data_IF_934964662830
#
_entry.id   IF_934964662830
#
_cell.length_a   1.000
_cell.length_b   1.000
_cell.length_c   1.000
_cell.angle_alpha   90.00
_cell.angle_beta   90.00
_cell.angle_gamma   90.00
#
_symmetry.space_group_name_H-M   'P 1'
#
loop_
_entity.id
_entity.type
_entity.pdbx_description
1 polymer ?
#
# COMPACT_ATOMS: atom_id res chain seq x y z
N UNK A 1 -4.19 12.54 27.15
CA UNK A 1 -3.88 12.13 26.59
C UNK A 1 -2.93 11.94 25.56
N UNK A 2 -1.90 11.09 25.36
CA UNK A 2 -0.90 10.73 24.24
C UNK A 2 -1.60 10.69 22.35
N UNK A 3 -0.59 11.58 21.78
CA UNK A 3 -1.11 12.29 20.50
C UNK A 3 -0.82 10.60 19.52
N UNK A 4 -1.98 10.64 18.89
CA UNK A 4 -1.38 9.08 17.70
C UNK A 4 -0.63 9.54 17.24
N UNK A 5 0.15 8.03 17.10
CA UNK A 5 1.49 7.77 16.10
C UNK A 5 0.92 7.43 14.81
N UNK A 6 1.47 7.16 13.95
CA UNK A 6 1.13 6.95 12.46
C UNK A 6 1.90 6.33 11.79
N UNK A 7 3.35 6.81 12.46
CA UNK A 7 4.87 6.78 11.37
C UNK A 7 5.96 7.89 11.86
N UNK A 8 5.41 8.52 11.60
CA UNK A 8 6.30 10.03 11.95
C UNK A 8 5.52 11.25 12.41
N UNK A 9 6.09 11.77 13.39
CA UNK A 9 6.24 13.25 13.97
C UNK A 9 7.09 13.82 14.06
N UNK A 10 7.02 14.89 14.22
CA UNK A 10 8.09 16.38 14.39
C UNK A 10 7.32 17.46 15.09
N UNK A 11 8.22 18.02 15.80
CA UNK A 11 7.88 19.15 16.88
C UNK A 11 9.37 19.62 16.93
N UNK A 12 9.03 21.82 16.11
CA UNK A 12 10.24 22.32 16.29
C UNK A 12 9.92 23.41 17.36
N UNK A 13 9.07 23.57 18.13
CA UNK A 13 8.42 24.48 18.80
C UNK A 13 8.05 25.63 18.88
N UNK A 14 8.07 25.90 17.58
CA UNK A 14 7.91 27.38 17.00
C UNK A 14 6.59 28.11 17.16
N UNK A 15 5.92 27.12 18.09
CA UNK A 15 4.30 27.83 18.34
C UNK A 15 4.00 27.88 19.58
N UNK A 16 4.76 28.25 20.67
CA UNK A 16 5.40 28.79 21.97
C UNK A 16 5.09 30.18 21.47
N UNK A 17 5.02 30.65 22.66
CA UNK A 17 5.41 32.14 23.35
C UNK A 17 6.83 32.90 23.23
N UNK A 18 6.55 34.03 22.32
CA UNK A 18 7.96 34.42 22.06
C UNK A 18 8.39 35.34 22.78
N UNK A 19 7.63 35.84 23.91
CA UNK A 19 7.64 36.95 25.22
C UNK A 19 7.37 36.49 26.25
N UNK A 20 7.43 36.95 27.54
CA UNK A 20 5.69 36.84 29.01
C UNK A 20 7.13 36.09 29.54
N UNK A 21 5.89 36.39 30.88
CA UNK A 21 6.18 35.23 31.96
C UNK A 21 5.08 34.91 32.49
N UNK A 22 4.85 33.35 32.97
CA UNK A 22 4.09 33.02 33.42
C UNK A 22 2.76 32.74 32.39
N UNK A 23 3.59 32.52 31.26
CA UNK A 23 2.69 32.08 30.04
C UNK A 23 2.33 30.58 30.18
N UNK A 24 0.57 30.59 30.08
CA UNK A 24 -0.21 29.48 29.89
C UNK A 24 0.45 28.12 29.65
N UNK A 25 0.98 27.39 30.46
CA UNK A 25 1.36 25.69 29.50
C UNK A 25 0.06 24.77 30.35
N UNK A 26 -0.72 23.81 29.52
CA UNK A 26 -1.62 23.26 29.26
C UNK A 26 -1.24 21.76 28.76
N UNK A 27 -0.55 20.41 29.46
CA UNK A 27 -0.33 19.52 29.14
C UNK A 27 -1.00 19.04 28.38
N UNK A 28 -0.74 18.94 26.67
CA UNK A 28 -1.10 17.69 25.92
C UNK A 28 -2.01 18.94 25.45
N UNK A 29 -2.21 20.40 25.55
CA UNK A 29 -2.71 21.65 24.70
C UNK A 29 -2.11 22.46 24.12
N UNK A 30 -1.36 23.24 25.15
CA UNK A 30 -0.42 23.79 24.55
C UNK A 30 0.83 23.73 23.25
N UNK A 31 1.04 22.64 23.64
CA UNK A 31 1.05 21.45 22.46
C UNK A 31 0.91 20.30 22.42
N UNK A 32 0.17 19.40 21.46
CA UNK A 32 0.02 18.04 21.45
C UNK A 32 1.08 17.27 22.10
N UNK A 33 0.66 16.37 22.82
CA UNK A 33 1.93 15.43 22.76
C UNK A 33 2.91 15.49 23.95
N UNK A 34 2.91 17.15 24.28
CA UNK A 34 3.88 17.32 25.18
C UNK A 34 3.52 18.06 26.28
N UNK A 35 4.63 18.00 27.51
CA UNK A 35 4.25 17.93 29.15
C UNK A 35 4.87 18.43 29.86
N UNK A 36 4.69 19.27 30.75
CA UNK A 36 6.28 19.60 31.60
C UNK A 36 5.79 18.95 33.16
N UNK A 37 6.56 18.64 34.02
CA UNK A 37 6.48 17.85 34.99
C UNK A 37 7.53 18.52 35.76
N UNK A 38 7.44 18.79 37.23
CA UNK A 38 8.61 18.57 38.35
C UNK A 38 8.44 17.42 39.29
N UNK A 39 9.59 17.53 39.84
CA UNK A 39 9.10 16.67 41.28
C UNK A 39 8.33 16.73 42.06
N UNK A 40 8.00 16.18 43.15
CA UNK A 40 8.45 14.86 43.63
C UNK A 40 7.92 13.53 42.33
N UNK A 41 8.61 12.81 41.94
CA UNK A 41 7.59 11.58 41.06
C UNK A 41 6.70 11.13 41.97
N UNK A 42 5.43 10.97 40.95
CA UNK A 42 5.56 10.56 39.41
C UNK A 42 5.56 11.63 38.53
N UNK A 43 5.70 12.88 39.40
CA UNK A 43 5.41 14.43 38.57
C UNK A 43 4.30 14.84 38.41
N UNK A 44 4.34 16.03 39.60
CA UNK A 44 3.32 17.13 39.32
C UNK A 44 3.65 18.10 38.15
N UNK A 45 2.21 18.48 37.15
CA UNK A 45 2.50 18.93 36.34
C UNK A 45 2.34 20.60 36.56
N UNK A 46 3.23 21.11 35.64
CA UNK A 46 3.64 22.50 35.65
C UNK A 46 2.80 23.25 35.15
N UNK A 47 2.03 24.32 35.43
CA UNK A 47 0.70 24.61 34.45
C UNK A 47 1.23 26.37 34.02
N UNK A 48 2.34 27.02 33.78
CA UNK A 48 3.05 27.82 33.46
C UNK A 48 4.75 28.14 32.96
N UNK A 49 5.30 28.84 32.21
CA UNK A 49 6.45 28.70 31.71
C UNK A 49 6.62 30.49 31.28
N UNK A 50 7.86 30.48 30.75
CA UNK A 50 8.70 31.77 30.38
C UNK A 50 9.06 31.84 29.26
N UNK A 51 9.37 33.01 28.36
CA UNK A 51 9.68 33.05 27.53
C UNK A 51 10.77 33.85 27.70
N UNK A 52 12.42 33.59 26.85
CA UNK A 52 13.93 34.07 27.35
C UNK A 52 14.66 33.61 26.55
N UNK A 53 15.51 34.93 26.83
CA UNK A 53 16.70 34.86 25.45
C UNK A 53 17.92 34.06 25.83
N UNK A 54 17.74 33.57 26.92
CA UNK A 54 18.52 33.24 28.01
C UNK A 54 19.36 34.36 29.03
N UNK A 55 19.06 35.16 28.95
CA UNK A 55 19.45 36.08 29.98
C UNK A 55 19.11 36.49 31.34
N UNK A 56 17.95 35.21 31.50
CA UNK A 56 17.40 35.37 32.59
C UNK A 56 17.85 33.84 33.51
N UNK A 57 17.97 34.35 35.26
CA UNK A 57 18.31 33.27 35.75
C UNK A 57 17.35 32.66 36.48
N UNK A 58 16.38 32.94 36.46
CA UNK A 58 14.97 32.54 37.25
C UNK A 58 14.52 31.37 37.16
N UNK A 59 14.30 30.06 37.79
CA UNK A 59 14.11 28.66 37.50
C UNK A 59 12.56 28.67 36.92
N UNK A 60 12.26 28.00 35.10
CA UNK A 60 11.21 27.45 35.25
C UNK A 60 11.33 26.81 34.07
N UNK A 61 10.30 26.43 33.46
CA UNK A 61 10.58 25.83 32.14
C UNK A 61 10.42 27.05 30.86
N UNK A 62 10.93 26.62 29.77
CA UNK A 62 11.35 28.37 28.81
C UNK A 62 11.20 27.88 27.72
N UNK A 63 10.04 28.69 27.04
CA UNK A 63 10.22 29.01 25.60
C UNK A 63 12.15 29.54 25.18
N UNK A 64 13.04 29.27 24.54
CA UNK A 64 14.25 29.66 24.37
C UNK A 64 13.88 30.07 23.18
N UNK A 65 14.44 31.13 23.23
CA UNK A 65 14.97 31.74 21.85
C UNK A 65 15.45 33.51 21.53
N UNK A 66 15.55 33.71 20.35
CA UNK A 66 16.31 35.18 20.12
C UNK A 66 14.85 36.16 20.60
N UNK A 67 15.36 37.33 20.75
CA UNK A 67 14.02 38.29 21.29
C UNK A 67 12.79 38.75 20.08
N UNK A 68 11.76 38.42 20.27
CA UNK A 68 11.04 38.88 19.43
C UNK A 68 11.10 38.14 17.96
N UNK A 69 11.19 36.73 18.16
CA UNK A 69 11.78 35.59 17.12
C UNK A 69 11.11 34.26 17.25
N UNK A 70 10.34 34.05 16.17
CA UNK A 70 8.92 32.57 16.39
C UNK A 70 10.30 31.63 16.22
N UNK A 71 10.97 31.58 16.01
CA UNK A 71 12.51 29.77 15.94
C UNK A 71 12.71 29.60 17.73
N UNK A 72 12.05 28.82 18.36
CA UNK A 72 11.99 28.06 19.57
C UNK A 72 12.25 26.87 20.15
N UNK A 73 12.99 26.84 21.19
CA UNK A 73 13.42 25.84 21.15
C UNK A 73 12.68 25.41 22.97
N UNK A 74 12.15 24.25 23.68
CA UNK A 74 11.34 23.85 24.82
C UNK A 74 12.76 23.22 25.64
N UNK A 75 12.77 24.20 26.90
CA UNK A 75 13.98 24.08 27.51
C UNK A 75 14.03 24.32 29.12
N UNK A 76 14.57 24.37 29.93
CA UNK A 76 15.03 24.83 31.60
C UNK A 76 15.65 25.15 32.10
N UNK A 77 15.25 25.71 33.14
CA UNK A 77 16.97 26.09 33.88
C UNK A 77 15.93 25.43 35.66
N UNK A 78 16.94 24.32 35.74
CA UNK A 78 16.36 23.69 36.77
C UNK A 78 16.55 23.80 38.15
N UNK A 79 17.24 25.33 38.74
CA UNK A 79 17.43 25.37 39.74
C UNK A 79 16.83 25.41 41.08
N UNK A 80 17.14 25.56 42.58
CA UNK A 80 16.75 24.71 43.91
C UNK A 80 15.33 25.49 44.08
N UNK A 81 14.98 26.35 43.23
CA UNK A 81 13.88 27.16 43.72
C UNK A 81 12.38 26.78 43.94
N UNK A 82 11.54 27.15 44.04
CA UNK A 82 10.13 26.84 44.55
C UNK A 82 9.21 26.07 43.06
N UNK A 83 9.79 27.10 41.89
CA UNK A 83 8.91 26.88 40.58
C UNK A 83 9.27 25.27 40.44
N UNK A 84 10.34 24.66 40.74
CA UNK A 84 10.43 22.74 40.86
C UNK A 84 9.95 22.44 42.02
N UNK A 85 9.71 23.09 42.95
CA UNK A 85 9.36 22.43 44.45
C UNK A 85 10.74 22.33 45.28
N UNK A 86 11.81 22.83 45.07
CA UNK A 86 12.88 22.91 45.74
C UNK A 86 13.70 21.91 45.97
N UNK A 87 14.09 21.52 44.58
CA UNK A 87 15.32 20.40 44.64
C UNK A 87 16.44 20.42 44.71
N UNK A 88 16.98 19.16 45.89
CA UNK A 88 18.52 19.72 46.26
C UNK A 88 19.01 19.91 45.55
N UNK A 89 20.63 20.46 45.64
CA UNK A 89 21.86 19.79 44.84
C UNK A 89 22.14 18.73 44.30
N UNK A 90 21.90 18.64 43.01
CA UNK A 90 22.02 17.45 42.08
C UNK A 90 21.35 16.49 41.90
N UNK A 91 19.80 17.13 42.11
CA UNK A 91 18.22 16.61 42.06
C UNK A 91 18.01 16.66 41.02
N UNK A 92 16.97 15.97 39.95
CA UNK A 92 16.28 16.29 39.54
C UNK A 92 15.18 17.23 39.75
N UNK A 93 15.53 18.12 38.88
CA UNK A 93 14.25 19.28 39.11
C UNK A 93 12.85 18.75 38.13
N UNK A 94 13.01 18.64 37.34
CA UNK A 94 11.84 18.13 36.82
C UNK A 94 12.03 17.62 35.04
N UNK A 95 10.90 17.64 34.55
CA UNK A 95 10.57 17.17 33.19
C UNK A 95 10.56 17.32 32.10
N UNK A 96 11.00 17.56 30.76
CA UNK A 96 9.82 17.90 29.45
C UNK A 96 9.95 16.03 28.95
N UNK A 97 8.57 16.05 28.72
CA UNK A 97 7.77 15.18 28.64
C UNK A 97 7.21 15.13 27.01
N UNK A 98 7.09 13.50 26.29
CA UNK A 98 6.55 13.48 24.99
C UNK A 98 5.97 12.00 25.01
N UNK A 99 4.73 12.01 24.96
CA UNK A 99 3.18 10.94 25.02
C UNK A 99 2.98 10.70 23.59
N UNK A 100 2.98 9.33 23.10
CA UNK A 100 2.72 9.22 21.53
C UNK A 100 1.82 7.49 21.95
N UNK A 101 0.89 7.26 21.32
CA UNK A 101 0.66 6.11 20.84
C UNK A 101 0.40 5.93 19.61
N UNK A 102 0.81 3.79 19.62
CA UNK A 102 1.11 3.60 18.29
C UNK A 102 -0.42 3.32 17.81
N UNK A 103 -0.71 3.62 16.80
CA UNK A 103 -1.83 3.97 16.32
C UNK A 103 -1.22 2.84 14.04
N UNK A 104 -0.25 2.20 14.10
CA UNK A 104 0.28 2.37 12.86
C UNK A 104 -0.78 0.69 12.33
N UNK A 105 -1.28 0.42 13.26
CA UNK A 105 -1.82 -1.17 13.66
C UNK A 105 -1.02 -2.52 13.94
N UNK A 106 0.49 -1.90 13.47
CA UNK A 106 1.41 -3.31 13.73
C UNK A 106 2.21 -2.70 14.93
N UNK A 107 2.93 -3.90 15.46
CA UNK A 107 4.00 -3.41 16.40
C UNK A 107 5.40 -2.74 16.03
N UNK A 108 5.68 -1.85 16.81
CA UNK A 108 7.12 -1.07 15.99
C UNK A 108 8.16 -1.42 17.23
N UNK A 109 9.01 -2.52 16.07
CA UNK A 109 10.00 -2.87 16.85
C UNK A 109 11.10 -2.06 16.80
N UNK A 110 11.57 -1.04 16.31
CA UNK A 110 12.16 -0.34 15.79
C UNK A 110 12.29 1.39 15.42
N UNK A 111 12.49 2.50 15.98
CA UNK A 111 12.21 3.86 15.76
C UNK A 111 13.50 4.64 15.93
N UNK A 112 13.62 5.40 14.89
CA UNK A 112 14.65 6.44 14.79
C UNK A 112 13.86 7.96 15.67
N UNK A 113 14.70 8.20 16.64
CA UNK A 113 14.45 9.39 17.52
C UNK A 113 15.63 10.48 17.54
N UNK A 114 15.32 11.77 16.90
CA UNK A 114 16.28 12.64 16.78
C UNK A 114 15.44 14.23 17.25
N UNK A 115 16.94 14.83 17.83
CA UNK A 115 16.51 16.52 18.23
C UNK A 115 17.89 17.21 18.41
N UNK A 116 17.70 18.61 18.34
CA UNK A 116 18.43 19.30 18.66
C UNK A 116 18.99 19.73 20.01
N UNK A 117 20.16 19.35 20.80
CA UNK A 117 19.85 20.38 21.78
C UNK A 117 20.69 21.28 21.88
N UNK A 118 20.39 22.51 22.54
CA UNK A 118 20.35 23.93 22.39
C UNK A 118 20.43 24.41 23.99
N UNK A 119 21.82 25.11 24.17
CA UNK A 119 21.94 25.74 25.41
C UNK A 119 21.60 26.91 24.91
N UNK A 120 20.87 27.77 25.99
CA UNK A 120 20.63 28.92 25.50
C UNK A 120 21.18 30.48 27.00
N UNK A 121 21.63 29.54 27.92
CA UNK A 121 22.40 30.39 28.76
C UNK A 121 23.79 29.20 29.47
N UNK A 122 24.87 30.01 30.07
CA UNK A 122 25.36 29.35 30.61
C UNK A 122 25.80 30.14 32.20
N UNK A 123 25.51 28.87 32.93
CA UNK A 123 25.11 29.67 34.57
C UNK A 123 26.48 29.99 35.26
N UNK A 124 27.54 30.36 34.60
CA UNK A 124 28.72 30.84 35.04
C UNK A 124 29.51 29.46 35.74
N UNK A 125 29.15 28.28 35.58
CA UNK A 125 29.62 27.13 36.20
C UNK A 125 30.89 26.24 34.81
N UNK A 126 31.72 25.89 35.61
CA UNK A 126 32.75 25.48 34.79
C UNK A 126 32.70 24.00 34.22
N UNK A 127 31.35 23.26 35.27
CA UNK A 127 31.19 22.17 34.83
C UNK A 127 30.46 21.96 33.97
N UNK A 128 30.46 21.32 32.46
CA UNK A 128 29.64 21.33 31.49
C UNK A 128 27.90 20.50 32.45
N UNK A 129 26.77 20.70 31.68
CA UNK A 129 25.72 19.79 32.33
C UNK A 129 25.15 19.45 31.16
N UNK A 130 24.39 18.59 31.76
CA UNK A 130 24.01 17.45 30.35
C UNK A 130 22.64 17.36 30.54
N UNK A 131 21.76 17.10 29.12
CA UNK A 131 20.02 16.58 29.11
C UNK A 131 20.24 15.22 28.93
N UNK A 132 19.85 14.53 29.51
CA UNK A 132 19.54 12.77 29.59
C UNK A 132 18.06 12.42 29.11
N UNK A 133 18.31 11.42 27.98
CA UNK A 133 16.44 11.12 27.48
C UNK A 133 16.80 9.93 28.50
N UNK A 134 15.69 9.27 28.49
CA UNK A 134 14.77 8.24 28.67
C UNK A 134 13.33 8.39 28.47
N UNK A 135 13.17 6.50 28.07
CA UNK A 135 11.97 6.41 27.84
C UNK A 135 11.11 5.20 28.39
N UNK A 136 9.74 5.08 28.40
CA UNK A 136 8.88 4.00 28.91
C UNK A 136 7.07 3.96 28.34
N UNK A 137 6.77 3.00 28.86
CA UNK A 137 5.39 2.70 28.14
C UNK A 137 4.38 2.76 29.56
N UNK A 138 3.32 3.38 28.91
CA UNK A 138 2.62 3.39 30.50
C UNK A 138 0.95 4.29 29.62
N UNK A 139 -0.13 4.02 30.23
CA UNK A 139 -1.01 4.79 29.83
C UNK A 139 -0.96 6.18 30.40
N UNK A 140 -0.52 6.89 30.99
CA UNK A 140 0.10 7.78 31.44
C UNK A 140 1.68 8.04 31.52
N UNK A 141 1.86 9.37 31.85
CA UNK A 141 3.04 9.92 32.65
C UNK A 141 3.28 9.43 33.55
N UNK A 142 2.64 9.45 34.43
CA UNK A 142 2.73 8.71 35.74
C UNK A 142 2.33 7.51 36.38
N UNK A 143 2.14 7.22 35.54
CA UNK A 143 1.59 5.30 35.13
C UNK A 143 3.33 4.63 34.52
N UNK A 144 4.26 5.07 34.46
CA UNK A 144 5.28 4.19 33.57
C UNK A 144 5.60 3.80 34.66
N UNK A 145 5.87 2.28 34.78
CA UNK A 145 6.59 1.55 35.85
C UNK A 145 8.34 2.05 35.58
N UNK A 146 8.31 1.61 34.51
CA UNK A 146 9.94 1.63 34.28
C UNK A 146 10.76 2.57 33.29
N UNK A 147 11.60 3.27 33.34
CA UNK A 147 12.05 4.14 32.39
C UNK A 147 13.71 3.44 32.40
N UNK A 148 13.90 3.84 30.49
CA UNK A 148 15.20 3.11 30.13
C UNK A 148 16.05 3.81 29.82
N UNK A 149 17.25 4.05 29.83
CA UNK A 149 17.90 4.90 29.03
C UNK A 149 18.31 4.62 27.71
N UNK A 150 18.04 4.82 26.68
CA UNK A 150 18.51 4.13 25.31
C UNK A 150 19.48 4.53 24.94
N UNK A 151 21.04 4.89 25.79
CA UNK A 151 21.82 5.15 25.33
C UNK A 151 22.68 6.78 25.43
N UNK A 152 23.91 6.08 25.29
CA UNK A 152 24.42 7.88 25.89
C UNK A 152 24.33 8.73 24.45
N UNK A 153 23.96 8.19 23.06
CA UNK A 153 24.35 9.11 21.99
C UNK A 153 22.96 9.66 21.96
N UNK A 154 21.94 9.50 22.94
CA UNK A 154 20.59 10.23 22.92
C UNK A 154 20.68 11.27 23.83
N UNK A 155 22.10 11.16 24.60
CA UNK A 155 22.03 12.65 25.84
C UNK A 155 22.93 13.58 25.17
N UNK A 156 22.98 14.88 25.62
CA UNK A 156 24.24 15.99 25.08
C UNK A 156 24.46 16.64 26.21
N UNK A 157 25.29 17.33 25.98
CA UNK A 157 26.10 18.29 27.24
C UNK A 157 26.44 19.61 26.50
N UNK A 158 25.94 20.66 27.38
CA UNK A 158 26.24 22.00 27.11
C UNK A 158 27.63 22.32 26.36
N UNK A 159 27.82 23.13 25.52
CA UNK A 159 28.97 23.37 24.49
C UNK A 159 29.50 24.21 25.69
N UNK A 160 28.84 25.41 26.38
CA UNK A 160 29.84 26.50 26.54
C UNK A 160 29.66 25.76 28.45
N UNK A 161 30.84 25.97 28.85
CA UNK A 161 30.57 25.86 30.89
C UNK A 161 31.61 26.69 31.23
N UNK A 162 31.45 27.78 31.02
CA UNK A 162 32.49 29.12 31.54
C UNK A 162 32.11 29.75 32.84
N UNK A 163 33.69 30.07 33.89
CA UNK A 163 33.08 30.89 35.19
C UNK A 163 32.06 32.18 34.74
N UNK A 164 31.68 32.72 33.80
CA UNK A 164 30.81 34.05 33.58
C UNK A 164 29.78 33.86 33.22
N UNK A 165 28.75 34.44 34.21
CA UNK A 165 27.39 33.49 33.54
C UNK A 165 27.29 35.05 32.36
N UNK A 166 26.47 33.85 31.10
CA UNK A 166 26.07 34.44 30.15
C UNK A 166 24.74 33.65 29.23
N UNK A 167 24.13 34.98 28.42
CA UNK A 167 23.07 33.94 27.21
C UNK A 167 23.97 33.64 26.48
N UNK A 168 23.70 32.41 25.66
CA UNK A 168 24.17 31.39 24.78
C UNK A 168 23.10 31.60 23.54
N UNK A 169 23.69 31.59 22.24
CA UNK A 169 22.48 31.56 21.35
C UNK A 169 22.39 29.97 21.08
N UNK A 170 21.13 29.66 21.58
CA UNK A 170 21.11 27.97 21.03
C UNK A 170 21.36 27.59 19.59
N UNK A 171 20.93 28.09 19.05
CA UNK A 171 20.86 27.97 17.39
C UNK A 171 21.91 28.15 16.62
N UNK A 172 22.92 28.84 17.18
CA UNK A 172 24.64 28.66 16.92
C UNK A 172 25.28 27.96 18.19
N UNK A 173 26.15 28.58 18.49
CA UNK A 173 27.22 28.80 19.37
C UNK A 173 26.83 27.12 20.66
N UNK A 174 25.83 27.79 21.00
CA UNK A 174 25.33 26.48 22.15
C UNK A 174 24.68 25.32 21.60
N UNK A 175 24.47 24.88 19.91
CA UNK A 175 23.90 23.55 19.10
C UNK A 175 24.62 23.04 19.22
N UNK A 176 23.74 21.87 19.27
CA UNK A 176 24.45 20.50 19.55
C UNK A 176 23.48 20.01 18.35
N UNK A 177 24.00 19.31 17.31
CA UNK A 177 23.05 19.03 16.54
C UNK A 177 22.69 17.57 16.09
N UNK A 178 21.36 16.89 15.76
CA UNK A 178 21.11 15.59 15.34
C UNK A 178 21.36 14.90 17.01
N UNK A 179 21.33 14.92 17.88
CA UNK A 179 21.61 14.28 19.14
C UNK A 179 20.08 13.54 19.04
N UNK A 180 20.57 11.93 18.49
CA UNK A 180 19.84 10.45 19.31
C UNK A 180 20.36 9.39 18.07
N UNK A 181 19.37 8.59 17.60
CA UNK A 181 19.47 7.44 16.85
C UNK A 181 17.88 6.50 16.65
N UNK A 182 18.69 5.20 16.76
CA UNK A 182 17.56 4.36 16.76
C UNK A 182 17.58 3.30 17.74
N UNK A 183 16.03 3.75 18.43
CA UNK A 183 15.75 2.47 19.49
C UNK A 183 15.48 1.24 18.93
N UNK A 184 16.14 0.42 18.83
CA UNK A 184 15.95 -0.90 18.79
C UNK A 184 15.33 -1.99 19.90
N UNK A 185 14.66 -3.30 19.47
CA UNK A 185 13.86 -4.20 20.00
C UNK A 185 12.74 -3.22 21.12
N UNK A 186 12.30 -2.42 20.59
CA UNK A 186 11.14 -1.48 21.05
C UNK A 186 10.12 -2.19 21.66
N UNK A 187 9.49 -3.16 21.07
CA UNK A 187 8.61 -4.29 20.85
C UNK A 187 7.27 -2.87 21.11
N UNK A 188 7.24 -2.01 20.49
CA UNK A 188 5.86 -0.74 20.72
C UNK A 188 4.98 -1.18 20.42
N UNK A 189 3.76 -2.03 20.79
CA UNK A 189 2.80 -2.74 20.71
C UNK A 189 1.58 -1.70 20.20
N UNK A 190 0.72 -2.45 18.78
CA UNK A 190 -0.14 -1.65 18.96
C UNK A 190 -1.72 -0.84 19.72
N UNK A 191 -1.77 0.32 19.60
CA UNK A 191 -2.59 0.62 20.82
C UNK A 191 -1.90 0.77 22.54
N UNK A 192 -0.58 0.59 22.25
CA UNK A 192 0.14 1.06 23.53
C UNK A 192 1.04 2.63 23.32
N UNK A 193 1.37 2.99 24.25
CA UNK A 193 1.68 4.57 24.63
C UNK A 193 2.86 4.61 24.76
N UNK A 194 3.91 4.60 24.08
CA UNK A 194 5.38 5.22 24.32
C UNK A 194 5.68 6.48 25.09
N UNK A 195 6.18 6.53 26.34
CA UNK A 195 6.62 7.96 26.68
C UNK A 195 7.82 7.90 26.49
N UNK A 196 8.49 9.43 26.31
CA UNK A 196 9.92 10.26 26.21
C UNK A 196 9.97 11.40 27.65
N UNK A 197 11.33 11.37 28.32
CA UNK A 197 11.56 11.95 29.08
C UNK A 197 12.80 12.81 28.63
N UNK A 198 12.90 13.93 28.72
CA UNK A 198 14.42 15.07 29.28
C UNK A 198 14.30 15.10 30.45
N UNK A 199 15.51 15.19 31.19
CA UNK A 199 15.89 15.32 32.44
C UNK A 199 16.21 16.58 33.20
N UNK A 200 15.52 17.27 33.26
CA UNK A 200 15.82 18.16 33.89
C UNK A 200 16.58 18.86 35.32
N UNK A 201 17.79 19.38 35.86
CA UNK A 201 18.23 18.70 36.90
C UNK A 201 18.70 20.38 37.66
N UNK A 202 18.44 19.87 38.97
CA UNK A 202 19.29 21.30 39.68
C UNK A 202 20.72 20.81 40.17
N UNK A 203 21.82 21.03 38.93
CA UNK A 203 22.82 20.61 38.90
C UNK A 203 23.80 21.88 40.62
N UNK A 204 24.86 20.76 40.37
CA UNK A 204 25.91 21.28 41.49
C UNK A 204 26.11 22.75 40.95
N UNK A 205 25.60 23.81 41.41
CA UNK A 205 26.59 25.14 41.51
C UNK A 205 25.20 26.07 40.63
N UNK A 206 25.77 27.03 40.09
CA UNK A 206 24.76 27.67 38.99
C UNK A 206 24.54 26.56 37.63
N UNK A 207 23.30 26.87 37.49
CA UNK A 207 22.61 25.91 36.58
C UNK A 207 22.54 26.68 35.10
N UNK A 208 22.68 25.80 34.19
CA UNK A 208 22.87 26.28 32.55
C UNK A 208 21.13 25.59 31.92
N UNK A 209 21.18 27.29 31.09
CA UNK A 209 19.68 26.79 30.60
C UNK A 209 19.81 25.82 29.09
N UNK A 210 19.24 24.49 29.10
CA UNK A 210 19.40 23.96 28.39
C UNK A 210 17.95 23.19 27.67
N UNK A 211 17.94 23.54 26.33
CA UNK A 211 16.55 22.77 25.52
C UNK A 211 16.65 21.98 24.76
N UNK A 212 15.83 21.36 24.27
CA UNK A 212 15.41 20.56 23.32
C UNK A 212 14.84 21.50 22.15
N UNK A 213 14.95 21.18 20.82
CA UNK A 213 14.66 21.46 19.69
C UNK A 213 14.63 20.15 18.51
N UNK A 214 14.30 20.82 17.43
CA UNK A 214 13.71 20.05 16.14
C UNK A 214 13.10 18.54 16.20
N UNK A 215 12.61 18.45 17.48
CA UNK A 215 12.26 16.88 17.68
C UNK A 215 11.98 16.18 16.90
N UNK A 216 12.09 14.67 16.20
CA UNK A 216 11.59 14.20 15.49
C UNK A 216 11.47 12.38 15.89
N UNK A 217 10.36 11.75 14.96
CA UNK A 217 10.18 10.42 15.51
C UNK A 217 9.62 10.14 14.14
N UNK A 218 10.85 9.19 13.77
CA UNK A 218 10.06 7.87 12.58
C UNK A 218 10.03 6.42 13.22
N UNK A 219 9.12 5.94 12.15
CA UNK A 219 9.67 4.51 12.20
C UNK A 219 10.89 4.00 12.07
N UNK A 220 12.35 3.26 12.43
CA UNK A 220 13.44 2.99 11.58
C UNK A 220 13.00 2.20 10.58
N UNK A 221 12.83 2.83 9.19
CA UNK A 221 12.06 2.02 8.22
C UNK A 221 11.12 2.92 7.67
N UNK A 222 11.79 4.09 7.86
CA UNK A 222 10.37 5.02 7.52
C UNK A 222 10.11 4.93 5.97
N UNK A 223 8.87 5.22 5.48
CA UNK A 223 8.44 4.54 4.17
C UNK A 223 10.00 4.62 3.08
N UNK A 224 10.47 3.24 2.87
CA UNK A 224 11.70 3.18 2.09
C UNK A 224 10.74 3.31 0.32
N UNK A 225 12.18 4.31 -0.10
CA UNK A 225 11.70 4.59 -1.18
C UNK A 225 11.47 3.13 -1.91
N UNK A 226 9.81 3.57 -2.76
CA UNK A 226 9.46 1.96 -3.10
C UNK A 226 7.93 2.28 -4.06
N UNK A 227 8.14 1.49 -5.04
CA UNK A 227 6.73 1.83 -5.32
C UNK A 227 5.59 0.63 -5.31
N UNK A 228 4.39 1.22 -5.69
CA UNK A 228 3.13 0.14 -5.14
C UNK A 228 2.47 0.34 -6.32
N UNK A 229 2.06 -1.05 -6.55
CA UNK A 229 1.43 -1.13 -8.16
C UNK A 229 -0.28 -1.49 -7.24
N UNK A 230 -1.26 -1.10 -7.60
CA UNK A 230 -2.44 -1.85 -6.78
C UNK A 230 -3.54 -2.38 -8.11
N UNK A 231 -3.76 -3.02 -8.39
CA UNK A 231 -4.58 -4.13 -9.29
C UNK A 231 -6.25 -3.88 -9.16
N UNK A 232 -6.99 -3.57 -9.72
CA UNK A 232 -8.76 -3.65 -9.79
C UNK A 232 -9.01 -4.65 -9.51
N UNK A 233 -10.28 -4.74 -7.89
CA UNK A 233 -10.34 -5.92 -7.94
C UNK A 233 -9.53 -6.99 -7.40
N UNK A 234 -8.15 -6.69 -7.29
CA UNK A 234 -7.23 -7.67 -6.49
C UNK A 234 -6.39 -8.53 -7.99
N UNK A 235 -6.95 -8.77 -8.97
CA UNK A 235 -6.30 -8.86 -10.40
C UNK A 235 -6.27 -8.29 -11.28
N UNK A 236 -5.52 -8.58 -12.42
CA UNK A 236 -5.56 -7.53 -13.92
C UNK A 236 -6.35 -8.92 -14.85
N UNK A 237 -7.85 -8.72 -15.50
CA UNK A 237 -8.42 -9.52 -16.20
C UNK A 237 -8.49 -9.05 -17.73
N UNK A 238 -8.54 -9.01 -18.59
CA UNK A 238 -8.71 -8.76 -19.69
C UNK A 238 -9.56 -9.84 -20.83
N UNK A 239 -10.12 -9.29 -21.63
CA UNK A 239 -10.65 -10.18 -22.86
C UNK A 239 -10.59 -9.94 -23.79
N UNK A 240 -10.22 -11.01 -25.07
CA UNK A 240 -9.54 -10.28 -26.62
C UNK A 240 -11.04 -9.66 -26.86
N UNK A 241 -10.83 -8.64 -27.73
CA UNK A 241 -12.69 -8.02 -28.43
C UNK A 241 -13.17 -6.74 -27.10
N UNK A 242 -12.91 -7.50 -25.86
CA UNK A 242 -13.99 -7.06 -24.70
C UNK A 242 -13.56 -6.42 -24.02
N UNK A 243 -13.04 -6.59 -22.51
CA UNK A 243 -13.47 -6.36 -21.48
C UNK A 243 -11.96 -5.86 -21.38
N UNK A 244 -11.74 -4.36 -20.74
CA UNK A 244 -10.27 -4.18 -20.38
C UNK A 244 -10.41 -3.97 -18.57
N UNK A 245 -9.02 -4.13 -17.98
CA UNK A 245 -9.26 -3.59 -16.98
C UNK A 245 -8.09 -2.14 -16.20
N UNK A 246 -8.03 -2.24 -15.24
CA UNK A 246 -6.71 -0.94 -14.50
C UNK A 246 -5.95 -1.38 -13.51
N UNK A 247 -4.66 -1.15 -13.47
CA UNK A 247 -3.97 -0.89 -12.22
C UNK A 247 -3.33 0.31 -11.94
N UNK A 248 -3.22 0.74 -10.96
CA UNK A 248 -2.87 1.92 -10.17
C UNK A 248 -1.40 1.76 -10.00
N UNK A 249 -0.18 2.96 -9.98
CA UNK A 249 1.32 2.86 -9.74
C UNK A 249 0.98 3.99 -8.62
N UNK A 250 1.82 4.34 -7.25
CA UNK A 250 2.04 5.44 -6.95
C UNK A 250 3.87 5.20 -5.89
N UNK A 251 3.85 6.26 -6.17
CA UNK A 251 5.61 6.17 -5.29
C UNK A 251 5.33 5.99 -3.16
N UNK A 252 6.12 5.35 -2.93
CA UNK A 252 5.81 5.41 -1.42
C UNK A 252 6.33 6.62 -0.81
N UNK A 253 7.42 7.33 -1.05
CA UNK A 253 8.04 8.24 -0.83
C UNK A 253 7.92 10.19 -1.75
N UNK A 254 8.07 11.05 -1.26
CA UNK A 254 7.89 12.04 -2.10
C UNK A 254 9.54 11.64 -2.44
N UNK A 255 10.12 11.65 -3.88
CA UNK A 255 11.51 11.64 -4.76
C UNK A 255 11.65 13.02 -4.49
N UNK A 256 13.48 13.93 -4.65
CA UNK A 256 13.85 14.38 -4.79
C UNK A 256 14.20 14.90 -6.17
N UNK A 257 13.88 14.24 -6.66
CA UNK A 257 13.88 14.42 -8.44
C UNK A 257 12.82 13.61 -9.28
N UNK A 258 12.41 13.96 -10.02
CA UNK A 258 11.34 13.50 -11.07
C UNK A 258 11.93 11.64 -11.42
N UNK A 259 11.07 10.92 -11.13
CA UNK A 259 11.11 9.63 -11.41
C UNK A 259 10.16 9.03 -12.56
N UNK A 260 10.70 8.71 -13.52
CA UNK A 260 10.24 7.91 -14.93
C UNK A 260 10.10 6.67 -14.68
N UNK A 261 8.64 5.88 -14.62
CA UNK A 261 8.54 4.59 -14.64
C UNK A 261 7.86 4.21 -15.78
N UNK A 262 8.69 3.92 -16.78
CA UNK A 262 8.92 2.42 -17.73
C UNK A 262 7.67 1.58 -17.90
N UNK A 263 6.58 1.28 -18.75
CA UNK A 263 5.63 0.03 -18.43
C UNK A 263 6.08 -0.51 -19.84
N UNK A 264 6.48 -1.92 -19.80
CA UNK A 264 6.79 -2.81 -20.84
C UNK A 264 6.12 -4.16 -21.19
N UNK A 265 5.54 -4.11 -21.79
CA UNK A 265 4.42 -6.03 -22.17
C UNK A 265 4.78 -6.15 -23.33
N UNK A 266 4.17 -7.65 -23.60
CA UNK A 266 3.77 -8.49 -24.73
C UNK A 266 3.23 -7.95 -25.62
N UNK A 267 3.56 -9.15 -26.87
CA UNK A 267 2.61 -9.01 -28.12
C UNK A 267 1.03 -9.14 -27.78
N UNK A 268 1.15 -9.92 -26.83
CA UNK A 268 -0.83 -10.37 -26.21
C UNK A 268 -1.59 -9.15 -25.42
N UNK A 269 -0.71 -7.74 -25.22
CA UNK A 269 -1.38 -6.81 -24.22
C UNK A 269 -0.88 -5.62 -25.18
N UNK A 270 -1.83 -4.32 -24.75
CA UNK A 270 -1.95 -2.94 -25.02
C UNK A 270 -1.94 -2.54 -23.77
N UNK A 271 -1.27 -1.27 -23.43
CA UNK A 271 -1.25 0.03 -22.23
C UNK A 271 -1.88 0.97 -22.95
N UNK A 272 -3.14 2.10 -22.58
CA UNK A 272 -3.14 3.31 -22.75
C UNK A 272 -1.77 4.34 -22.46
N UNK A 273 -0.86 4.01 -21.07
CA UNK A 273 0.17 4.68 -21.39
C UNK A 273 1.68 4.15 -21.09
N UNK A 274 2.67 4.07 -21.50
CA UNK A 274 3.78 3.50 -21.99
C UNK A 274 5.01 3.78 -20.70
N UNK A 275 4.21 5.11 -20.20
CA UNK A 275 5.57 5.99 -19.19
C UNK A 275 5.00 6.70 -18.19
N UNK A 276 5.18 6.95 -17.08
CA UNK A 276 4.31 7.44 -16.12
C UNK A 276 5.57 8.54 -15.39
N UNK A 277 5.25 9.51 -14.80
CA UNK A 277 6.08 10.41 -14.43
C UNK A 277 5.36 10.90 -13.07
N UNK A 278 6.55 10.81 -11.77
CA UNK A 278 6.09 11.12 -10.61
C UNK A 278 7.07 12.04 -10.48
N UNK A 279 6.74 12.68 -9.69
CA UNK A 279 7.20 14.83 -8.84
C UNK A 279 7.04 14.67 -7.43
N UNK A 280 7.84 15.60 -6.60
CA UNK A 280 7.50 15.71 -5.79
C UNK A 280 6.48 16.30 -5.20
N UNK A 281 5.44 17.00 -6.16
CA UNK A 281 4.27 17.03 -6.17
C UNK A 281 2.97 16.35 -6.42
N UNK A 282 3.05 14.76 -6.61
CA UNK A 282 2.00 13.98 -7.59
C UNK A 282 3.00 12.64 -6.87
N UNK A 283 4.14 12.31 -6.35
CA UNK A 283 4.45 10.72 -6.12
C UNK A 283 3.39 9.82 -5.07
N UNK A 284 2.93 10.58 -4.34
CA UNK A 284 1.52 9.68 -3.75
C UNK A 284 0.22 9.75 -4.15
N UNK A 285 0.37 10.76 -5.28
CA UNK A 285 -1.47 10.08 -6.52
C UNK A 285 -1.01 8.85 -7.11
N UNK A 286 -1.96 8.37 -7.03
CA UNK A 286 -2.35 7.04 -7.35
C UNK A 286 -2.60 7.68 -9.20
N UNK A 287 -1.08 6.97 -10.44
CA UNK A 287 -1.39 7.08 -11.58
C UNK A 287 -2.18 5.65 -12.27
N UNK A 288 -3.48 5.94 -12.87
CA UNK A 288 -4.22 4.49 -13.89
C UNK A 288 -3.40 4.41 -14.84
N UNK A 289 -3.17 2.94 -15.16
CA UNK A 289 -2.75 2.16 -16.25
C UNK A 289 -4.48 1.20 -16.65
N UNK A 290 -4.25 1.45 -17.79
CA UNK A 290 -5.56 0.78 -18.19
C UNK A 290 -4.73 0.09 -19.46
N UNK A 291 -5.56 -1.70 -19.11
CA UNK A 291 -4.80 -2.96 -19.98
C UNK A 291 -5.83 -3.13 -20.92
N UNK A 292 -5.25 -3.49 -22.40
CA UNK A 292 -6.46 -4.37 -23.02
C UNK A 292 -5.29 -5.34 -23.62
N UNK A 293 -6.35 -6.29 -23.92
CA UNK A 293 -6.14 -7.49 -24.71
C UNK A 293 -5.78 -7.16 -26.11
N UNK A 294 -5.42 -8.21 -26.88
CA UNK A 294 -4.61 -7.95 -28.20
C UNK A 294 -5.44 -8.69 -28.90
N UNK A 295 -6.62 -8.53 -29.74
CA UNK A 295 -7.78 -9.08 -30.33
C UNK A 295 -7.28 -9.61 -31.62
N UNK A 296 -6.70 -10.83 -31.74
CA UNK A 296 -6.86 -12.02 -33.35
C UNK A 296 -7.71 -12.92 -33.84
N UNK A 297 -7.01 -14.24 -33.84
CA UNK A 297 -7.83 -14.91 -34.83
C UNK A 297 -7.17 -16.03 -34.43
N UNK A 298 -6.30 -16.27 -33.77
CA UNK A 298 -5.58 -17.53 -33.30
C UNK A 298 -6.47 -18.32 -31.74
N UNK A 299 -6.89 -18.93 -32.11
CA UNK A 299 -7.47 -20.33 -30.83
C UNK A 299 -6.09 -20.43 -29.95
N UNK A 300 -5.96 -20.15 -28.70
CA UNK A 300 -5.17 -19.56 -27.42
C UNK A 300 -5.80 -20.24 -26.56
N UNK A 301 -7.02 -20.12 -26.45
CA UNK A 301 -7.58 -20.27 -25.07
C UNK A 301 -7.39 -19.00 -23.52
N UNK A 302 -7.39 -19.76 -22.72
CA UNK A 302 -7.30 -18.61 -21.67
C UNK A 302 -5.92 -18.91 -21.21
N UNK A 303 -4.92 -17.42 -20.76
CA UNK A 303 -3.31 -17.66 -20.58
C UNK A 303 -3.36 -16.29 -20.41
N UNK A 304 -2.19 -16.14 -20.18
CA UNK A 304 -1.15 -14.72 -19.42
C UNK A 304 -0.76 -13.93 -20.51
N UNK A 305 -0.52 -12.63 -20.01
CA UNK A 305 0.47 -11.89 -20.62
C UNK A 305 1.21 -11.50 -18.99
N UNK A 306 2.19 -10.38 -19.31
CA UNK A 306 3.46 -10.20 -18.25
C UNK A 306 3.72 -8.37 -18.07
N UNK A 307 3.44 -7.82 -17.40
CA UNK A 307 3.81 -6.15 -17.67
C UNK A 307 4.36 -5.70 -16.88
N UNK A 308 6.16 -5.11 -17.26
CA UNK A 308 6.85 -5.44 -16.36
C UNK A 308 7.21 -3.79 -16.30
N UNK A 309 8.17 -3.32 -15.42
CA UNK A 309 8.08 -1.62 -14.70
C UNK A 309 9.67 -1.49 -14.62
N UNK A 310 9.95 -0.41 -15.32
CA UNK A 310 11.52 -0.06 -14.99
C UNK A 310 11.60 1.79 -14.31
N UNK A 311 12.56 1.83 -13.43
CA UNK A 311 12.53 2.90 -12.96
C UNK A 311 14.20 4.04 -13.29
N UNK A 312 13.62 4.53 -13.44
CA UNK A 312 14.52 5.76 -13.97
C UNK A 312 14.60 6.95 -13.43
N UNK A 313 15.66 7.54 -12.54
CA UNK A 313 15.34 9.01 -11.67
C UNK A 313 16.97 9.41 -11.61
N UNK A 314 17.16 10.63 -11.33
CA UNK A 314 18.58 11.37 -10.42
C UNK A 314 18.38 11.22 -9.18
N UNK A 315 17.26 10.86 -8.62
CA UNK A 315 17.32 10.54 -7.14
C UNK A 315 17.57 8.99 -7.07
N UNK A 316 19.22 9.14 -6.38
CA UNK A 316 19.54 7.65 -5.91
C UNK A 316 18.35 6.79 -5.43
N UNK A 317 17.72 7.28 -4.42
CA UNK A 317 16.45 6.11 -3.69
C UNK A 317 15.89 5.32 -4.68
N UNK A 318 15.41 6.32 -6.07
CA UNK A 318 14.56 5.78 -6.71
C UNK A 318 15.54 5.35 -8.22
N UNK A 319 16.45 5.34 -8.31
CA UNK A 319 16.93 5.61 -9.77
C UNK A 319 17.59 3.48 -9.55
N UNK A 320 16.79 2.96 -10.89
CA UNK A 320 16.55 1.62 -11.07
C UNK A 320 16.40 0.93 -9.70
N UNK A 321 15.08 1.86 -8.99
CA UNK A 321 14.67 0.44 -8.02
C UNK A 321 13.61 -0.39 -8.46
N UNK A 322 13.61 -1.52 -7.65
CA UNK A 322 12.72 -2.70 -8.44
C UNK A 322 11.47 -2.61 -8.61
N UNK A 323 10.61 -2.57 -9.61
CA UNK A 323 9.06 -1.96 -9.47
C UNK A 323 8.18 -3.52 -9.68
N UNK A 324 7.80 -3.98 -9.47
CA UNK A 324 6.70 -5.42 -9.10
C UNK A 324 6.26 -5.23 -10.53
N UNK A 325 5.98 -6.15 -11.15
CA UNK A 325 5.56 -6.97 -12.48
C UNK A 325 3.47 -6.85 -12.11
N UNK A 326 2.99 -7.07 -13.66
CA UNK A 326 1.47 -7.50 -13.39
C UNK A 326 1.40 -8.50 -14.30
N UNK A 327 0.66 -9.69 -13.63
CA UNK A 327 0.20 -10.42 -14.70
C UNK A 327 -1.42 -10.31 -14.81
N UNK A 328 -1.64 -10.21 -16.63
CA UNK A 328 -2.59 -10.15 -16.69
C UNK A 328 -3.51 -11.51 -17.25
N UNK A 329 -4.50 -11.75 -16.48
CA UNK A 329 -5.36 -12.92 -17.31
C UNK A 329 -6.03 -12.75 -18.69
N UNK A 330 -5.83 -13.78 -19.61
CA UNK A 330 -6.44 -13.15 -21.14
C UNK A 330 -7.29 -14.26 -21.54
N UNK A 331 -8.71 -13.42 -21.36
CA UNK A 331 -9.76 -14.53 -21.83
C UNK A 331 -9.44 -14.52 -23.56
N UNK A 332 -9.49 -15.62 -24.27
CA UNK A 332 -9.27 -15.71 -25.81
C UNK A 332 -10.90 -15.60 -26.46
N UNK A 333 -11.05 -14.85 -27.31
CA UNK A 333 -12.94 -15.20 -28.05
C UNK A 333 -12.82 -15.91 -29.20
N UNK A 334 -11.77 -16.43 -29.62
CA UNK A 334 -11.92 -17.32 -31.18
C UNK A 334 -12.34 -18.94 -30.27
N UNK A 335 -12.60 -19.46 -31.64
CA UNK A 335 -13.10 -20.48 -31.67
C UNK A 335 -12.33 -21.66 -33.04
N UNK A 336 -11.98 -22.58 -32.48
CA UNK A 336 -11.35 -23.64 -33.27
C UNK A 336 -12.80 -24.53 -33.93
N UNK A 337 -12.55 -23.55 -35.65
CA UNK A 337 -13.61 -24.21 -36.11
C UNK A 337 -12.83 -25.93 -36.59
N UNK A 338 -13.18 -27.21 -36.21
CA UNK A 338 -13.29 -28.65 -36.51
C UNK A 338 -13.29 -28.71 -37.95
N UNK A 339 -13.14 -28.92 -39.05
CA UNK A 339 -13.77 -29.32 -40.07
C UNK A 339 -14.12 -30.88 -39.97
N UNK A 340 -15.54 -31.41 -39.46
CA UNK A 340 -15.85 -33.02 -39.51
C UNK A 340 -15.30 -33.55 -40.07
N UNK A 341 -15.25 -33.41 -41.55
CA UNK A 341 -14.50 -34.22 -42.84
C UNK A 341 -14.64 -33.56 -43.81
N UNK A 342 -13.99 -33.92 -45.08
CA UNK A 342 -14.12 -33.65 -46.43
C UNK A 342 -15.32 -34.76 -46.54
N UNK A 343 -16.29 -34.29 -47.72
CA UNK A 343 -17.47 -34.96 -48.28
C UNK A 343 -17.13 -35.97 -48.93
N UNK A 344 -16.55 -37.40 -48.44
CA UNK A 344 -16.53 -38.60 -49.24
C UNK A 344 -17.37 -38.23 -50.64
N UNK A 345 -16.60 -38.54 -51.54
CA UNK A 345 -17.38 -39.10 -52.81
C UNK A 345 -16.86 -38.43 -54.15
N UNK A 346 -15.52 -39.43 -54.90
CA UNK A 346 -14.95 -38.88 -55.76
C UNK A 346 -15.80 -39.53 -57.01
N UNK A 347 -15.84 -38.44 -57.92
CA UNK A 347 -16.87 -38.42 -58.95
C UNK A 347 -16.46 -39.65 -60.29
N UNK A 348 -14.61 -39.89 -59.87
CA UNK A 348 -13.97 -40.43 -60.86
C UNK A 348 -14.16 -41.51 -61.11
N UNK A 349 -15.03 -42.54 -60.54
CA UNK A 349 -15.05 -43.86 -60.43
C UNK A 349 -16.40 -43.91 -60.84
N UNK A 350 -17.02 -43.17 -61.54
CA UNK A 350 -18.34 -42.85 -62.09
C UNK A 350 -18.04 -43.18 -63.44
N UNK A 351 -17.94 -44.52 -64.37
CA UNK A 351 -18.14 -44.95 -65.67
C UNK A 351 -18.55 -46.30 -64.95
N UNK A 352 -19.80 -46.53 -65.53
CA UNK A 352 -20.50 -47.57 -66.02
C UNK A 352 -21.32 -47.84 -66.98
N UNK A 353 -21.49 -48.28 -68.35
CA UNK A 353 -21.94 -47.90 -69.38
C UNK A 353 -23.62 -47.91 -69.10
N UNK A 354 -24.41 -47.00 -68.85
CA UNK A 354 -25.96 -47.45 -69.76
C UNK A 354 -26.84 -46.87 -68.37
N UNK A 355 -26.83 -46.99 -67.43
CA UNK A 355 -27.99 -47.01 -66.33
C UNK A 355 -27.44 -45.71 -65.02
N UNK A 356 -28.62 -44.72 -64.64
CA UNK A 356 -28.50 -44.19 -63.68
C UNK A 356 -28.10 -44.78 -62.65
N UNK A 357 -27.12 -44.90 -61.63
CA UNK A 357 -26.64 -45.59 -60.42
C UNK A 357 -27.15 -44.58 -59.26
N UNK A 358 -28.05 -44.82 -58.50
CA UNK A 358 -28.24 -43.88 -56.86
C UNK A 358 -26.79 -44.31 -56.20
N UNK A 359 -26.56 -43.31 -56.13
CA UNK A 359 -25.53 -42.86 -55.45
C UNK A 359 -25.39 -42.78 -53.91
N UNK A 360 -26.36 -43.33 -53.31
CA UNK A 360 -26.61 -43.92 -52.01
C UNK A 360 -26.88 -44.97 -51.57
N UNK A 361 -25.37 -45.30 -50.84
CA UNK A 361 -24.81 -46.65 -50.47
C UNK A 361 -24.38 -46.39 -48.71
N UNK A 362 -25.13 -46.74 -47.98
CA UNK A 362 -24.58 -46.83 -46.63
C UNK A 362 -23.62 -47.59 -46.49
N UNK A 363 -22.09 -46.87 -45.48
CA UNK A 363 -21.23 -48.02 -45.42
C UNK A 363 -21.37 -49.02 -44.44
N UNK A 364 -22.43 -49.37 -44.07
CA UNK A 364 -22.50 -50.37 -42.52
C UNK A 364 -23.29 -51.38 -42.90
N UNK A 365 -23.27 -52.49 -43.88
CA UNK A 365 -24.10 -53.46 -44.57
C UNK A 365 -24.21 -54.31 -43.81
N UNK A 366 -25.25 -55.04 -42.99
CA UNK A 366 -25.42 -56.07 -42.34
C UNK A 366 -24.88 -55.68 -40.81
N UNK A 367 -24.76 -54.39 -40.01
CA UNK A 367 -24.68 -54.39 -38.54
C UNK A 367 -25.94 -53.50 -38.33
N UNK A 368 -26.03 -54.14 -36.65
CA UNK A 368 -26.89 -53.66 -35.78
C UNK A 368 -26.49 -52.83 -35.03
N UNK A 369 -27.09 -50.99 -35.47
CA UNK A 369 -26.38 -49.90 -34.98
C UNK A 369 -27.33 -49.43 -34.07
N UNK A 370 -27.17 -49.29 -32.67
CA UNK A 370 -28.37 -48.40 -31.51
C UNK A 370 -27.67 -47.02 -31.58
N UNK A 371 -28.77 -46.46 -31.65
CA UNK A 371 -28.81 -44.91 -31.46
C UNK A 371 -29.83 -43.96 -30.17
N UNK A 372 -29.53 -43.53 -29.60
CA UNK A 372 -30.61 -42.69 -29.16
C UNK A 372 -30.79 -40.93 -29.75
N UNK A 373 -31.74 -40.45 -29.74
CA UNK A 373 -32.16 -39.29 -30.69
C UNK A 373 -33.52 -38.90 -30.78
N UNK A 374 -33.55 -37.59 -30.94
CA UNK A 374 -35.45 -37.13 -31.32
C UNK A 374 -35.62 -36.96 -32.76
N UNK A 375 -36.61 -37.86 -32.83
CA UNK A 375 -37.94 -37.75 -34.24
C UNK A 375 -37.99 -36.35 -34.31
N UNK A 376 -37.49 -36.11 -35.56
CA UNK A 376 -37.50 -34.64 -35.97
C UNK A 376 -38.78 -34.73 -37.56
N UNK A 377 -39.20 -35.64 -38.04
CA UNK A 377 -40.36 -35.67 -39.04
C UNK A 377 -40.21 -37.09 -39.15
N UNK A 378 -41.44 -37.24 -39.48
CA UNK A 378 -42.10 -38.79 -39.96
C UNK A 378 -42.77 -38.77 -41.32
N UNK A 379 -42.23 -40.17 -41.99
CA UNK A 379 -42.64 -40.12 -42.94
C UNK A 379 -43.19 -41.38 -43.74
N UNK A 380 -43.18 -42.39 -42.48
CA UNK A 380 -43.94 -43.36 -42.39
C UNK A 380 -45.12 -44.28 -42.73
N UNK A 381 -46.16 -43.38 -43.04
CA UNK A 381 -47.57 -43.96 -43.78
C UNK A 381 -47.91 -42.63 -44.84
N UNK A 382 -48.50 -43.27 -45.64
CA UNK A 382 -49.36 -42.88 -46.60
C UNK A 382 -51.17 -42.50 -46.50
N UNK A 383 -51.72 -41.59 -45.82
CA UNK A 383 -53.14 -41.19 -46.16
C UNK A 383 -53.67 -40.05 -46.04
N UNK A 384 -53.72 -39.76 -47.87
CA UNK A 384 -54.12 -38.50 -48.25
C UNK A 384 -54.11 -37.28 -48.31
N UNK A 385 -52.43 -37.12 -48.57
CA UNK A 385 -52.35 -35.82 -48.36
C UNK A 385 -52.69 -35.31 -50.31
N UNK A 386 -53.48 -34.32 -50.07
CA UNK A 386 -54.19 -33.89 -51.54
C UNK A 386 -52.97 -32.83 -52.42
N UNK A 387 -52.38 -31.78 -50.93
CA UNK A 387 -51.81 -30.81 -51.44
C UNK A 387 -50.73 -30.72 -52.09
N UNK A 388 -50.00 -31.99 -52.91
CA UNK A 388 -48.94 -31.89 -53.98
C UNK A 388 -49.01 -32.95 -54.81
N UNK A 389 -49.54 -33.17 -56.12
CA UNK A 389 -49.56 -33.39 -57.48
C UNK A 389 -48.08 -33.81 -58.17
N UNK A 390 -47.59 -35.21 -57.09
CA UNK A 390 -47.13 -35.94 -58.36
C UNK A 390 -46.82 -37.68 -57.26
N UNK A 391 -47.45 -38.59 -57.24
CA UNK A 391 -46.83 -39.71 -56.99
C UNK A 391 -45.29 -40.11 -57.12
N UNK A 392 -44.71 -39.70 -56.31
CA UNK A 392 -43.26 -40.45 -56.09
C UNK A 392 -42.68 -40.07 -54.86
N UNK A 393 -42.77 -41.84 -54.32
CA UNK A 393 -41.79 -41.80 -53.15
C UNK A 393 -42.21 -41.22 -51.77
N UNK A 394 -42.65 -41.74 -51.14
CA UNK A 394 -42.84 -41.39 -49.86
C UNK A 394 -41.09 -42.61 -49.06
N UNK A 395 -40.12 -41.73 -48.72
CA UNK A 395 -38.68 -42.51 -48.10
C UNK A 395 -38.83 -43.21 -47.16
N UNK A 396 -40.41 -43.85 -46.89
CA UNK A 396 -40.54 -44.94 -45.73
C UNK A 396 -39.76 -44.97 -44.64
N UNK A 397 -39.90 -44.02 -43.92
CA UNK A 397 -38.73 -43.72 -42.53
C UNK A 397 -38.70 -41.97 -42.20
N UNK A 398 -38.08 -42.17 -41.15
CA UNK A 398 -38.15 -40.97 -40.13
C UNK A 398 -36.51 -40.49 -40.14
N UNK A 399 -36.14 -39.30 -39.95
CA UNK A 399 -35.44 -38.28 -39.61
C UNK A 399 -35.17 -38.06 -37.87
N UNK A 400 -33.87 -38.92 -37.99
CA UNK A 400 -33.57 -38.82 -36.43
C UNK A 400 -32.40 -37.87 -36.59
N UNK A 401 -32.59 -37.04 -35.32
CA UNK A 401 -31.50 -35.77 -34.88
C UNK A 401 -30.95 -36.24 -33.50
N UNK A 402 -29.72 -36.36 -33.29
CA UNK A 402 -29.42 -36.27 -32.18
C UNK A 402 -29.18 -34.80 -30.93
N UNK A 403 -30.04 -35.69 -29.57
CA UNK A 403 -30.21 -34.79 -28.35
C UNK A 403 -28.94 -34.15 -28.12
N UNK A 404 -28.60 -32.24 -28.11
CA UNK A 404 -27.71 -31.74 -27.21
C UNK A 404 -26.65 -31.74 -27.50
N UNK A 405 -25.67 -32.28 -28.21
CA UNK A 405 -23.80 -32.33 -27.96
C UNK A 405 -23.20 -32.11 -29.68
N UNK A 406 -24.42 -31.97 -30.78
CA UNK A 406 -23.28 -31.28 -32.07
C UNK A 406 -24.51 -30.42 -32.91
N UNK A 407 -25.24 -29.34 -32.26
CA UNK A 407 -25.40 -28.43 -33.30
C UNK A 407 -24.37 -27.91 -34.39
N UNK A 408 -24.37 -27.79 -35.41
CA UNK A 408 -23.06 -27.29 -36.14
C UNK A 408 -23.71 -26.70 -36.80
N UNK A 409 -24.63 -26.03 -36.17
CA UNK A 409 -25.40 -24.47 -37.03
C UNK A 409 -25.11 -24.33 -38.32
N UNK A 410 -24.81 -24.92 -38.83
CA UNK A 410 -24.68 -24.57 -40.94
C UNK A 410 -26.20 -25.01 -41.49
N UNK A 411 -26.66 -24.05 -41.42
CA UNK A 411 -27.86 -24.02 -42.53
C UNK A 411 -28.35 -24.97 -43.74
N UNK A 412 -27.04 -25.30 -44.06
CA UNK A 412 -26.48 -26.13 -45.43
C UNK A 412 -26.31 -27.68 -44.83
N UNK A 413 -26.14 -28.31 -43.51
CA UNK A 413 -26.11 -29.23 -43.51
C UNK A 413 -27.09 -30.22 -42.94
N UNK A 414 -27.83 -31.19 -42.82
CA UNK A 414 -28.57 -31.80 -42.21
C UNK A 414 -27.53 -32.73 -40.91
N UNK A 415 -28.00 -32.09 -39.62
CA UNK A 415 -27.55 -33.11 -38.66
C UNK A 415 -28.56 -34.49 -38.09
N UNK A 416 -29.08 -34.38 -39.27
CA UNK A 416 -30.76 -36.01 -39.10
C UNK A 416 -29.90 -37.04 -40.11
N UNK A 417 -29.79 -37.91 -39.32
CA UNK A 417 -30.03 -39.21 -40.41
C UNK A 417 -31.26 -39.60 -40.56
N UNK A 418 -31.37 -39.77 -42.29
CA UNK A 418 -32.42 -40.65 -42.37
C UNK A 418 -32.85 -41.83 -42.80
N UNK A 419 -32.89 -42.64 -41.59
CA UNK A 419 -33.52 -44.33 -41.64
C UNK A 419 -34.34 -44.36 -42.66
N UNK A 420 -34.01 -45.32 -43.00
CA UNK A 420 -34.75 -46.26 -44.58
C UNK A 420 -35.20 -47.27 -43.57
N UNK A 421 -36.28 -47.50 -43.79
CA UNK A 421 -37.08 -48.85 -43.43
C UNK A 421 -37.48 -49.65 -44.50
N UNK A 422 -36.93 -50.74 -44.74
CA UNK A 422 -36.72 -51.67 -45.92
C UNK A 422 -38.42 -52.31 -46.32
N UNK A 423 -38.86 -53.39 -47.17
CA UNK A 423 -40.18 -53.65 -47.11
C UNK A 423 -40.84 -54.31 -46.04
N UNK A 424 -40.18 -54.51 -45.01
CA UNK A 424 -40.58 -55.74 -44.25
C UNK A 424 -40.32 -55.28 -42.54
N UNK A 425 -41.44 -55.19 -41.74
CA UNK A 425 -41.80 -54.22 -40.37
C UNK A 425 -41.16 -52.94 -40.37
N UNK A 426 -42.47 -52.57 -39.75
CA UNK A 426 -42.64 -51.14 -39.06
C UNK A 426 -41.50 -51.20 -38.02
N UNK A 427 -40.77 -50.38 -37.88
CA UNK A 427 -39.73 -49.75 -36.40
C UNK A 427 -40.91 -49.48 -36.10
N UNK A 428 -41.09 -50.19 -34.52
CA UNK A 428 -41.56 -49.92 -33.31
C UNK A 428 -41.44 -48.98 -32.61
N UNK A 429 -41.56 -47.32 -33.00
CA UNK A 429 -40.74 -46.22 -31.89
C UNK A 429 -41.61 -46.69 -30.49
N UNK A 430 -41.13 -46.63 -29.68
CA UNK A 430 -41.70 -46.53 -28.11
C UNK A 430 -40.59 -44.67 -27.81
N UNK A 431 -41.95 -44.35 -27.21
CA UNK A 431 -41.80 -43.38 -26.75
C UNK A 431 -41.53 -42.89 -25.25
#
# INVERSE_FOLDING_TARGET
MAISFSGTYSQAFNTIAETGTNNTWTNNNTIPGWYLFRQPAPGTAITAYNADNGGSNTGSFYSYGPTNNSERALGGLGTGGTYFGSPTSAAVAGWIAFGATNTTGNTINSLTVNFDGEQWRNGGNTTAQSMVLEYGFGTSFTTVPTWTAPGTIFNWTSPIATSTAAAVNGNSEGRVANVGGTLSSLNWANNDTLWFRWIENNDTGNDHGLAIDNFSLSTSGGATAGVTITQSGGSTNVAEGGATDTYTIALNTQPTQDVTITINFGTQLSTDVTTLTFTSANWNVAQIVTVTAVDDAVVEGTHTGTITHSATSTDNNYNNITVPSVTANITDNDMATIKIHAIQGNATNQTSGGSPVRDDISPLSGQTVTIEGIVTADFQLAVNDTANNNGVRQLRGFFIQEETADQDADPTTSEGIFVFTGDDFLATIWM
#
